data_IF_983246503401
#
_entry.id   IF_983246503401
#
_cell.length_a   1.000
_cell.length_b   1.000
_cell.length_c   1.000
_cell.angle_alpha   90.00
_cell.angle_beta   90.00
_cell.angle_gamma   90.00
#
_symmetry.space_group_name_H-M   'P 1'
#
loop_
_entity.id
_entity.type
_entity.pdbx_description
1 polymer ?
#
# COMPACT_ATOMS: atom_id res chain seq x y z
N UNK A 1 14.08 15.77 16.50
CA UNK A 1 13.24 14.10 15.88
C UNK A 1 12.97 14.82 14.55
N UNK A 2 12.88 13.73 13.66
CA UNK A 2 12.20 13.95 11.92
C UNK A 2 11.16 14.05 11.97
N UNK A 3 10.22 14.98 11.04
CA UNK A 3 9.20 15.00 10.63
C UNK A 3 8.38 14.01 10.19
N UNK A 4 7.15 13.20 10.06
CA UNK A 4 6.76 12.46 9.22
C UNK A 4 6.96 12.77 7.68
N UNK A 5 6.87 14.05 7.14
CA UNK A 5 7.31 13.82 5.81
C UNK A 5 8.70 13.76 5.66
N UNK A 6 9.81 13.74 6.28
CA UNK A 6 10.93 13.42 6.51
C UNK A 6 11.23 12.01 6.54
N UNK A 7 10.55 11.44 7.03
CA UNK A 7 10.35 9.45 7.54
C UNK A 7 9.50 9.20 6.42
N UNK A 8 8.45 9.55 5.58
CA UNK A 8 7.97 9.53 4.37
C UNK A 8 8.73 9.14 3.18
N UNK A 9 9.82 10.85 3.11
CA UNK A 9 10.55 10.56 2.05
C UNK A 9 12.07 9.68 2.00
N UNK A 10 12.38 8.94 3.21
CA UNK A 10 13.36 7.90 3.25
C UNK A 10 12.66 6.74 2.30
N UNK A 11 11.61 6.25 2.46
CA UNK A 11 11.01 5.31 2.04
C UNK A 11 10.58 5.43 0.33
N UNK A 12 10.29 6.66 -0.30
CA UNK A 12 10.03 7.46 -1.37
C UNK A 12 10.48 6.41 -2.67
N UNK A 13 11.86 6.16 -2.58
CA UNK A 13 12.31 5.31 -3.74
C UNK A 13 11.73 4.57 -3.98
N UNK A 14 11.49 3.37 -2.48
CA UNK A 14 11.41 2.13 -2.79
C UNK A 14 10.01 2.17 -3.51
N UNK A 15 9.22 2.66 -2.71
CA UNK A 15 7.44 3.28 -2.90
C UNK A 15 7.12 2.98 -4.51
N UNK A 16 7.96 4.08 -5.38
CA UNK A 16 7.09 4.77 -6.83
C UNK A 16 7.07 3.41 -7.83
N UNK A 17 7.16 2.13 -7.41
CA UNK A 17 6.60 0.76 -8.42
C UNK A 17 6.09 0.09 -7.57
N UNK A 18 5.33 0.16 -7.07
CA UNK A 18 4.01 -0.36 -5.73
C UNK A 18 2.84 -0.55 -6.43
N UNK A 19 2.31 -1.17 -6.84
CA UNK A 19 0.73 -1.79 -7.02
C UNK A 19 0.15 -0.39 -6.22
N UNK A 20 -1.08 0.46 -6.75
CA UNK A 20 -1.58 1.58 -5.86
C UNK A 20 -1.95 1.18 -4.61
N UNK A 21 -2.76 -0.11 -3.98
CA UNK A 21 -3.29 -0.32 -2.49
C UNK A 21 -2.14 -0.58 -2.06
N UNK A 22 -1.16 -0.87 -2.20
CA UNK A 22 0.06 -1.27 -1.53
C UNK A 22 0.72 0.00 -1.09
N UNK A 23 1.21 0.63 -2.28
CA UNK A 23 1.56 2.24 -1.70
C UNK A 23 0.43 2.69 -0.81
N UNK A 24 -0.63 2.84 -1.15
CA UNK A 24 -1.45 3.15 -0.53
C UNK A 24 -0.79 2.86 1.13
N UNK A 25 -0.74 1.54 1.25
CA UNK A 25 -0.86 0.59 2.75
C UNK A 25 0.52 0.83 3.32
N UNK A 26 1.21 1.35 2.69
CA UNK A 26 2.82 1.42 2.59
C UNK A 26 2.87 3.35 3.71
N UNK A 27 2.29 3.61 2.97
CA UNK A 27 2.14 5.29 3.50
C UNK A 27 1.49 5.39 4.72
N UNK A 28 -0.10 5.12 4.47
CA UNK A 28 0.00 4.86 5.66
C UNK A 28 0.28 3.98 6.89
N UNK A 29 1.50 2.97 6.73
CA UNK A 29 1.47 2.02 7.94
C UNK A 29 2.79 2.75 8.19
N UNK A 30 3.62 3.82 7.70
CA UNK A 30 4.59 5.06 7.99
C UNK A 30 3.49 5.72 8.65
N UNK A 31 2.72 6.26 8.39
CA UNK A 31 2.04 7.34 9.54
C UNK A 31 1.57 6.76 10.70
N UNK A 32 0.72 5.56 10.87
CA UNK A 32 0.64 5.37 12.00
C UNK A 32 1.13 4.84 12.65
N UNK A 33 2.56 4.36 12.13
CA UNK A 33 3.75 4.13 12.87
C UNK A 33 4.13 4.94 13.97
N UNK A 34 4.48 6.10 13.03
CA UNK A 34 5.10 7.23 13.30
C UNK A 34 4.66 7.80 14.26
N UNK A 35 2.72 7.98 14.48
CA UNK A 35 2.17 8.30 15.50
C UNK A 35 1.94 8.14 16.51
N UNK A 36 2.63 6.70 16.83
CA UNK A 36 2.43 5.94 17.80
C UNK A 36 3.86 6.41 18.90
N UNK A 37 4.85 6.85 18.07
CA UNK A 37 6.21 6.87 18.22
C UNK A 37 7.28 5.60 18.04
N UNK A 38 6.69 4.70 16.77
CA UNK A 38 7.73 3.93 16.47
C UNK A 38 7.53 3.79 14.74
N UNK A 39 8.53 5.00 14.24
CA UNK A 39 8.91 5.67 12.63
C UNK A 39 9.51 4.22 12.24
N UNK A 40 8.97 3.73 11.10
CA UNK A 40 9.39 2.89 9.99
C UNK A 40 10.80 3.19 9.26
N UNK A 41 11.05 2.50 8.51
CA UNK A 41 11.78 2.56 6.84
C UNK A 41 11.35 1.51 6.16
N UNK A 42 10.62 2.01 5.10
CA UNK A 42 10.97 1.07 3.76
C UNK A 42 11.72 0.07 3.10
N UNK A 43 12.51 -0.66 3.57
CA UNK A 43 13.52 -1.03 2.96
C UNK A 43 13.52 -1.98 1.68
N UNK A 44 13.05 -2.49 1.17
CA UNK A 44 12.46 -2.97 -0.53
C UNK A 44 11.17 -2.49 -0.61
N UNK A 45 10.87 -2.74 -1.80
CA UNK A 45 9.90 -2.43 -2.53
C UNK A 45 9.45 -3.37 -3.65
N UNK A 46 8.79 -2.78 -5.13
CA UNK A 46 9.28 -3.67 -5.69
C UNK A 46 10.86 -4.07 -6.59
N UNK A 47 10.99 -5.40 -6.52
CA UNK A 47 12.23 -5.87 -7.27
C UNK A 47 11.66 -6.53 -8.83
N UNK A 48 13.01 -6.26 -9.86
CA UNK A 48 13.15 -6.74 -10.75
C UNK A 48 13.32 -8.28 -10.54
N UNK A 49 12.92 -9.10 -12.06
CA UNK A 49 13.37 -10.43 -12.07
C UNK A 49 15.03 -11.19 -11.79
N UNK A 50 15.72 -10.21 -12.41
CA UNK A 50 16.80 -10.07 -12.30
C UNK A 50 17.71 -9.54 -11.18
N UNK A 51 17.43 -8.45 -10.21
CA UNK A 51 17.24 -8.34 -8.99
C UNK A 51 16.76 -9.38 -7.74
N UNK A 52 15.95 -9.99 -8.21
CA UNK A 52 15.58 -11.13 -7.02
C UNK A 52 16.50 -12.31 -7.66
N UNK A 53 16.48 -12.53 -8.75
CA UNK A 53 17.76 -13.88 -8.83
C UNK A 53 18.93 -13.19 -8.39
N UNK A 54 19.21 -12.27 -8.51
CA UNK A 54 20.51 -11.56 -7.72
C UNK A 54 20.85 -12.26 -6.54
N UNK A 55 19.38 -12.03 -5.47
CA UNK A 55 19.77 -12.13 -4.08
C UNK A 55 19.45 -13.58 -3.65
N UNK A 56 18.53 -14.44 -4.82
CA UNK A 56 18.79 -15.87 -5.15
C UNK A 56 20.52 -16.37 -4.90
N UNK A 57 21.32 -15.74 -6.04
CA UNK A 57 22.43 -16.43 -5.82
C UNK A 57 23.41 -16.05 -5.00
N UNK A 58 23.17 -15.41 -3.88
CA UNK A 58 23.36 -14.94 -2.54
C UNK A 58 23.22 -15.99 -1.59
N UNK A 59 24.84 -16.69 -1.18
CA UNK A 59 25.21 -17.60 -0.23
C UNK A 59 24.58 -19.26 -1.00
N UNK A 60 24.71 -19.08 -2.28
CA UNK A 60 24.61 -19.96 -3.40
C UNK A 60 25.48 -20.42 -4.21
N UNK A 61 25.85 -19.62 -5.36
CA UNK A 61 26.58 -18.93 -6.33
C UNK A 61 27.27 -17.80 -6.02
N UNK A 62 27.24 -17.06 -4.86
CA UNK A 62 27.59 -15.56 -4.90
C UNK A 62 27.97 -15.71 -2.89
N UNK A 63 29.45 -15.35 -2.78
CA UNK A 63 29.35 -14.99 -1.63
C UNK A 63 28.49 -14.48 -0.63
N UNK A 64 27.78 -14.54 0.37
CA UNK A 64 26.95 -14.27 1.59
C UNK A 64 25.99 -15.21 2.20
N UNK A 65 25.04 -14.36 2.86
CA UNK A 65 24.45 -14.85 3.51
C UNK A 65 22.77 -15.66 2.87
N UNK A 66 22.42 -16.49 2.52
CA UNK A 66 20.78 -16.78 1.91
C UNK A 66 20.23 -16.04 2.65
N UNK A 67 19.14 -14.69 2.04
CA UNK A 67 18.89 -13.54 1.96
C UNK A 67 17.31 -13.81 1.81
N UNK A 68 17.13 -15.42 0.54
CA UNK A 68 15.74 -15.28 0.16
C UNK A 68 15.49 -16.89 -0.15
N UNK A 69 14.83 -17.47 -0.24
CA UNK A 69 14.05 -18.75 -1.23
C UNK A 69 13.36 -18.65 -2.30
N UNK A 70 13.32 -17.36 -3.25
CA UNK A 70 12.55 -17.36 -3.62
C UNK A 70 13.14 -16.73 -5.09
N UNK A 71 13.18 -17.54 -6.41
CA UNK A 71 13.94 -17.28 -7.99
C UNK A 71 12.73 -16.07 -8.35
N UNK A 72 13.91 -15.39 -9.35
CA UNK A 72 12.99 -14.44 -9.87
C UNK A 72 11.17 -14.46 -10.72
N UNK A 73 10.42 -13.98 -9.85
CA UNK A 73 8.88 -14.45 -10.45
C UNK A 73 8.20 -14.89 -9.23
N UNK A 74 9.37 -15.74 -8.25
CA UNK A 74 8.94 -16.30 -7.14
C UNK A 74 8.57 -15.36 -5.73
N UNK A 75 8.46 -14.24 -6.14
CA UNK A 75 8.26 -13.28 -5.02
C UNK A 75 7.08 -12.56 -5.14
N UNK A 76 6.36 -11.58 -4.46
CA UNK A 76 5.34 -10.65 -4.88
C UNK A 76 6.29 -9.35 -4.92
N UNK A 77 7.48 -9.35 -4.47
CA UNK A 77 7.93 -8.20 -4.56
C UNK A 77 8.33 -8.00 -6.01
N UNK A 78 8.56 -8.89 -6.92
CA UNK A 78 8.28 -9.33 -8.31
C UNK A 78 6.97 -8.42 -8.83
N UNK A 79 5.88 -8.15 -8.48
CA UNK A 79 4.75 -8.02 -8.91
C UNK A 79 4.24 -6.12 -8.23
N UNK A 80 5.24 -5.76 -7.39
CA UNK A 80 5.00 -4.72 -6.63
C UNK A 80 3.68 -4.44 -5.76
N UNK A 81 3.40 -6.44 -4.81
CA UNK A 81 2.78 -6.77 -4.20
C UNK A 81 3.29 -6.33 -2.53
N UNK A 82 4.75 -6.33 -2.80
CA UNK A 82 5.16 -6.85 -1.49
C UNK A 82 6.24 -4.98 -1.08
N UNK A 83 6.28 -5.42 0.78
CA UNK A 83 7.42 -4.61 1.25
C UNK A 83 8.12 -5.12 2.29
N UNK A 84 9.26 -4.80 2.34
CA UNK A 84 9.74 -5.00 3.56
C UNK A 84 10.09 -3.80 4.22
N UNK A 85 10.18 -3.82 5.85
CA UNK A 85 10.43 -2.86 6.59
C UNK A 85 11.27 -2.98 7.49
N UNK A 86 12.14 -1.76 8.30
CA UNK A 86 12.66 -1.85 9.42
C UNK A 86 12.58 -1.06 10.22
N UNK A 87 12.72 -0.57 11.57
CA UNK A 87 12.55 -0.42 12.55
C UNK A 87 13.55 1.52 12.49
N UNK A 88 13.10 2.71 12.32
CA UNK A 88 14.06 3.68 12.18
C UNK A 88 14.35 4.03 13.74
N UNK A 89 15.51 4.40 13.77
CA UNK A 89 16.57 4.97 14.97
C UNK A 89 16.24 6.07 15.20
N UNK A 90 15.84 6.83 16.77
CA UNK A 90 15.58 7.64 16.75
C UNK A 90 17.13 8.87 16.22
N UNK A 91 17.83 8.48 15.73
CA UNK A 91 18.96 9.09 15.07
C UNK A 91 18.60 9.71 13.74
N UNK A 92 17.71 8.96 13.42
CA UNK A 92 16.96 9.19 11.84
C UNK A 92 18.35 8.63 10.56
N UNK A 93 18.87 8.36 10.88
CA UNK A 93 20.06 7.36 9.80
C UNK A 93 20.05 6.10 9.90
N UNK A 94 20.35 5.06 10.88
CA UNK A 94 20.11 3.94 11.27
C UNK A 94 19.13 2.89 11.17
N UNK A 95 18.42 2.22 11.47
CA UNK A 95 17.77 0.67 11.58
C UNK A 95 17.91 0.21 12.09
N UNK A 96 16.82 -1.33 12.55
CA UNK A 96 16.90 -1.91 13.67
C UNK A 96 16.10 -2.65 13.16
N UNK A 97 16.65 -4.21 13.03
CA UNK A 97 15.69 -5.28 12.84
C UNK A 97 15.40 -6.23 14.11
N UNK A 98 16.06 -5.42 15.51
CA UNK A 98 15.34 -6.08 16.79
C UNK A 98 13.90 -5.85 16.86
N UNK A 99 13.29 -7.22 16.86
CA UNK A 99 12.10 -7.95 17.13
C UNK A 99 11.82 -7.44 18.51
N UNK A 100 12.34 -7.40 20.01
CA UNK A 100 12.17 -7.07 20.64
C UNK A 100 12.45 -5.99 21.79
N UNK A 101 13.04 -4.65 20.62
CA UNK A 101 12.98 -3.86 20.97
C UNK A 101 11.33 -2.67 20.95
N UNK A 102 11.45 -2.11 22.36
CA UNK A 102 10.43 -1.55 22.74
C UNK A 102 11.08 -0.16 22.83
N UNK A 103 11.88 0.89 21.78
CA UNK A 103 11.68 2.20 21.56
C UNK A 103 10.96 3.12 22.09
N UNK A 104 9.29 3.29 22.53
CA UNK A 104 8.60 4.27 22.99
C UNK A 104 8.34 3.71 24.00
N UNK A 105 8.81 2.65 24.74
CA UNK A 105 8.77 2.31 26.34
C UNK A 105 7.48 1.65 27.31
N UNK A 106 6.68 1.64 25.96
CA UNK A 106 5.03 0.80 26.37
C UNK A 106 5.33 -0.31 26.58
N UNK A 107 6.08 -1.27 27.08
CA UNK A 107 5.97 -2.93 27.44
C UNK A 107 5.49 -3.92 25.83
N UNK A 108 5.05 -2.97 24.76
CA UNK A 108 4.77 -4.07 23.55
C UNK A 108 6.08 -3.49 22.69
N UNK A 109 6.88 -4.98 21.72
CA UNK A 109 7.83 -4.47 21.23
C UNK A 109 7.55 -3.68 19.78
N UNK A 110 7.97 -2.72 19.77
CA UNK A 110 8.19 -1.84 18.09
C UNK A 110 7.43 -2.70 16.89
N UNK A 111 7.99 -3.57 16.97
CA UNK A 111 8.37 -4.73 15.91
C UNK A 111 6.73 -4.86 15.59
N UNK A 112 5.83 -5.62 16.58
CA UNK A 112 4.54 -6.35 17.00
C UNK A 112 3.48 -5.28 16.12
N UNK A 113 3.84 -3.68 16.76
CA UNK A 113 3.18 -2.77 17.09
C UNK A 113 2.86 -2.33 15.54
N UNK A 114 3.99 -2.33 14.75
CA UNK A 114 4.60 -2.11 13.32
C UNK A 114 3.29 -3.02 12.27
N UNK A 115 3.45 -4.49 12.52
CA UNK A 115 2.93 -5.55 12.19
C UNK A 115 0.90 -6.20 12.38
N UNK A 116 0.89 -5.14 13.64
CA UNK A 116 -0.45 -5.24 13.80
C UNK A 116 -0.93 -4.02 12.79
N UNK A 117 -0.43 -2.39 12.78
CA UNK A 117 -0.84 -1.74 12.10
C UNK A 117 -1.23 -2.29 10.50
N UNK A 118 -0.01 -2.89 10.11
CA UNK A 118 -0.23 -3.82 8.57
C UNK A 118 -1.23 -4.38 8.66
N UNK A 119 -1.64 -5.32 9.37
CA UNK A 119 -2.34 -6.02 9.42
C UNK A 119 -3.48 -5.89 9.37
N UNK A 120 -3.88 -4.20 10.30
CA UNK A 120 -5.54 -3.76 9.84
C UNK A 120 -5.41 -3.13 8.63
N UNK A 121 -4.38 -2.59 7.80
CA UNK A 121 -4.18 -2.23 6.96
C UNK A 121 -4.45 -3.07 5.63
N UNK A 122 -4.79 -4.69 5.91
CA UNK A 122 -4.83 -5.93 4.87
C UNK A 122 -3.59 -6.42 4.60
N UNK A 123 -2.44 -6.21 4.79
CA UNK A 123 -1.31 -7.01 4.76
C UNK A 123 -1.07 -8.30 5.22
N UNK A 124 -0.60 -9.12 4.70
CA UNK A 124 0.12 -10.29 5.88
C UNK A 124 1.32 -10.15 5.57
N UNK A 125 1.50 -10.73 7.04
CA UNK A 125 3.02 -10.66 7.21
C UNK A 125 3.24 -12.18 7.11
N UNK A 126 4.74 -12.37 6.58
CA UNK A 126 5.91 -12.98 6.35
C UNK A 126 6.48 -13.92 7.96
N UNK A 127 6.45 -13.49 9.07
CA UNK A 127 6.82 -14.08 10.56
C UNK A 127 5.85 -14.74 10.79
N UNK A 128 4.24 -14.90 10.08
CA UNK A 128 2.70 -15.81 10.51
C UNK A 128 3.37 -17.40 9.55
N UNK A 129 4.15 -17.03 8.64
CA UNK A 129 4.79 -18.29 7.95
C UNK A 129 5.04 -19.67 8.62
N UNK A 130 4.34 -20.91 7.80
CA UNK A 130 4.55 -21.98 8.89
C UNK A 130 6.18 -22.85 8.39
N UNK A 131 7.08 -21.78 7.55
CA UNK A 131 8.09 -22.25 7.66
C UNK A 131 8.44 -20.81 6.15
N UNK A 132 10.28 -20.84 6.91
CA UNK A 132 11.37 -19.66 6.45
C UNK A 132 10.68 -18.42 6.99
N UNK A 133 10.41 -18.10 8.08
CA UNK A 133 9.44 -16.63 8.32
C UNK A 133 10.58 -15.66 8.27
N UNK A 134 10.11 -14.50 7.19
CA UNK A 134 10.62 -13.46 6.77
C UNK A 134 9.61 -12.11 8.06
N UNK A 135 10.42 -11.90 8.57
CA UNK A 135 9.76 -11.18 9.83
C UNK A 135 9.46 -9.70 9.20
N UNK A 136 10.86 -9.45 8.32
CA UNK A 136 10.63 -7.67 7.70
C UNK A 136 8.91 -8.07 6.38
N UNK A 137 8.69 -8.79 5.73
CA UNK A 137 7.92 -8.83 4.80
C UNK A 137 6.43 -9.16 5.19
N UNK A 138 6.00 -7.90 4.48
CA UNK A 138 4.77 -7.29 4.27
C UNK A 138 4.12 -7.73 2.93
N UNK A 139 2.77 -8.03 2.51
CA UNK A 139 2.51 -7.87 1.24
C UNK A 139 0.61 -8.02 1.37
N UNK A 140 0.17 -7.80 0.32
CA UNK A 140 -1.12 -7.81 -0.42
C UNK A 140 -1.37 -9.04 -1.26
N UNK A 141 -1.79 -10.20 -1.61
CA UNK A 141 -1.94 -10.93 -2.16
C UNK A 141 -3.21 -11.16 -3.03
N UNK A 142 -4.29 -9.62 -2.74
CA UNK A 142 -5.28 -9.70 -3.59
C UNK A 142 -6.16 -11.31 -3.58
N UNK A 143 -5.24 -12.26 -2.99
CA UNK A 143 -6.24 -13.82 -3.07
C UNK A 143 -5.20 -14.59 -4.74
N UNK A 144 -4.52 -13.54 -5.22
CA UNK A 144 -3.65 -14.47 -6.00
C UNK A 144 -2.70 -15.06 -5.42
N UNK A 145 -2.25 -16.29 -6.12
CA UNK A 145 -0.97 -17.25 -5.68
C UNK A 145 0.28 -16.38 -6.69
N UNK A 146 1.85 -16.69 -6.05
CA UNK A 146 2.45 -16.37 -7.03
C UNK A 146 2.66 -17.29 -8.48
N UNK A 147 1.86 -18.44 -8.61
CA UNK A 147 1.62 -19.06 -10.05
C UNK A 147 0.46 -18.42 -10.81
N UNK A 148 -0.33 -17.54 -10.29
CA UNK A 148 -1.59 -16.77 -11.11
C UNK A 148 -0.95 -15.68 -11.47
N UNK A 149 -0.14 -14.69 -10.42
CA UNK A 149 0.55 -13.67 -11.13
C UNK A 149 2.02 -14.56 -12.10
N UNK A 150 2.32 -15.13 -12.55
CA UNK A 150 3.32 -15.77 -13.78
C UNK A 150 2.57 -16.04 -14.47
N UNK A 151 1.28 -16.57 -14.32
CA UNK A 151 0.41 -16.16 -15.74
C UNK A 151 -0.17 -15.34 -16.42
N UNK A 152 0.17 -14.04 -15.49
CA UNK A 152 0.06 -12.65 -15.94
C UNK A 152 -1.29 -12.15 -15.09
N UNK A 153 -2.13 -13.16 -13.99
CA UNK A 153 -3.27 -12.47 -13.46
C UNK A 153 -2.60 -11.14 -12.62
N UNK A 154 -3.44 -10.29 -12.56
CA UNK A 154 -3.37 -9.12 -11.62
C UNK A 154 -4.56 -8.81 -10.66
N UNK A 155 -3.70 -7.94 -9.55
CA UNK A 155 -5.44 -7.45 -9.21
C UNK A 155 -6.28 -6.89 -9.94
N UNK A 156 -7.51 -7.62 -9.85
CA UNK A 156 -9.08 -6.22 -10.41
C UNK A 156 -8.87 -4.90 -9.88
N UNK A 157 -9.70 -4.19 -10.32
CA UNK A 157 -10.10 -2.70 -10.31
C UNK A 157 -10.90 -3.15 -8.44
N UNK A 158 -11.47 -4.15 -8.81
CA UNK A 158 -12.53 -4.25 -7.91
C UNK A 158 -11.95 -4.37 -6.23
N UNK A 159 -10.75 -5.49 -6.43
CA UNK A 159 -9.70 -5.91 -5.33
C UNK A 159 -8.92 -5.36 -4.84
N UNK A 160 -8.66 -4.13 -6.00
CA UNK A 160 -7.72 -3.05 -5.38
C UNK A 160 -8.61 -1.42 -5.03
N UNK A 161 -9.27 -1.76 -5.50
CA UNK A 161 -10.44 -0.42 -4.81
C UNK A 161 -10.73 -1.21 -3.60
N UNK A 162 -11.76 -2.37 -2.99
CA UNK A 162 -11.52 -3.03 -1.55
C UNK A 162 -10.34 -2.53 -0.51
N UNK A 163 -9.56 -2.90 -1.19
CA UNK A 163 -8.01 -2.67 -0.33
C UNK A 163 -7.97 -1.42 0.01
N UNK A 164 -7.88 -0.25 -1.02
CA UNK A 164 -7.88 1.19 -0.99
C UNK A 164 -9.46 1.12 0.51
N UNK A 165 -10.09 1.29 0.13
CA UNK A 165 -11.03 1.72 1.21
C UNK A 165 -10.97 1.16 2.49
N UNK A 166 -10.17 -0.29 2.65
CA UNK A 166 -9.88 -0.61 3.73
C UNK A 166 -8.77 0.43 4.72
N UNK A 167 -8.20 0.82 3.57
CA UNK A 167 -6.63 1.92 4.14
C UNK A 167 -7.05 2.98 4.48
N UNK A 168 -7.90 3.30 3.86
CA UNK A 168 -8.58 5.31 4.05
C UNK A 168 -9.79 4.95 5.35
N UNK A 169 -10.33 3.66 5.95
CA UNK A 169 -11.14 3.85 6.75
C UNK A 169 -12.49 3.81 6.45
N UNK A 170 -13.05 3.46 5.88
CA UNK A 170 -14.06 3.84 5.07
C UNK A 170 -14.10 4.92 3.70
N UNK A 171 -14.87 4.99 2.88
CA UNK A 171 -15.47 6.24 1.92
C UNK A 171 -13.98 7.29 2.35
N UNK A 172 -13.35 7.61 1.72
CA UNK A 172 -12.21 8.47 1.72
C UNK A 172 -13.05 9.86 1.71
N UNK A 173 -12.36 10.62 3.16
CA UNK A 173 -13.38 12.18 4.03
C UNK A 173 -12.73 12.72 3.00
N UNK A 174 -13.02 13.01 1.37
CA UNK A 174 -12.40 13.69 0.67
C UNK A 174 -12.17 15.26 1.42
N UNK A 175 -10.83 15.90 1.01
CA UNK A 175 -10.22 16.94 1.33
C UNK A 175 -11.42 17.71 0.45
N UNK A 176 -12.46 18.85 0.59
CA UNK A 176 -13.04 19.63 -0.18
C UNK A 176 -12.54 20.55 -0.31
N UNK A 177 -11.37 21.42 0.01
CA UNK A 177 -10.39 22.85 0.40
C UNK A 177 -9.91 23.40 -1.09
N UNK A 178 -9.58 22.01 -1.82
CA UNK A 178 -9.08 22.95 -3.76
C UNK A 178 -10.80 22.25 -4.64
N UNK A 179 -11.34 22.83 -4.64
CA UNK A 179 -12.65 23.25 -5.32
C UNK A 179 -12.07 23.01 -7.19
N UNK A 180 -12.49 21.93 -8.10
CA UNK A 180 -12.30 22.22 -9.54
C UNK A 180 -13.48 22.31 -10.26
N UNK A 181 -13.31 23.03 -11.47
CA UNK A 181 -14.61 22.85 -12.27
C UNK A 181 -14.44 21.41 -13.36
N UNK A 182 -15.77 20.41 -13.09
CA UNK A 182 -15.59 19.70 -14.49
C UNK A 182 -16.64 20.56 -15.65
N UNK A 183 -15.96 19.85 -16.71
CA UNK A 183 -16.53 20.58 -17.91
C UNK A 183 -16.61 19.32 -18.83
N UNK A 184 -17.76 19.40 -19.93
CA UNK A 184 -18.13 18.22 -20.39
C UNK A 184 -18.18 19.55 -21.87
N UNK A 185 -17.68 18.98 -22.92
CA UNK A 185 -17.19 19.40 -24.36
C UNK A 185 -17.01 21.50 -24.09
N UNK A 186 -16.43 21.52 -23.09
CA UNK A 186 -15.78 23.41 -22.86
C UNK A 186 -17.37 23.75 -22.23
N UNK A 187 -18.22 23.22 -21.86
CA UNK A 187 -19.16 24.12 -20.88
C UNK A 187 -19.05 23.05 -19.54
N UNK A 188 -18.99 24.18 -18.77
CA UNK A 188 -19.32 24.16 -16.91
C UNK A 188 -20.10 22.82 -17.13
N UNK A 189 -19.88 22.04 -16.36
CA UNK A 189 -20.87 20.89 -15.57
C UNK A 189 -21.33 21.35 -14.14
N UNK A 190 -20.88 21.04 -13.58
CA UNK A 190 -20.43 20.96 -12.01
C UNK A 190 -19.18 21.21 -11.25
N UNK A 191 -19.07 21.54 -9.95
CA UNK A 191 -17.59 21.58 -9.45
C UNK A 191 -17.85 20.30 -8.79
N UNK A 192 -16.65 20.26 -8.58
CA UNK A 192 -16.00 19.01 -7.87
C UNK A 192 -15.16 19.20 -7.13
N UNK A 193 -13.84 18.48 -6.57
CA UNK A 193 -13.06 18.75 -5.56
C UNK A 193 -11.38 17.83 -5.83
N UNK A 194 -10.62 18.40 -5.36
CA UNK A 194 -9.02 17.83 -6.15
C UNK A 194 -8.52 17.48 -4.54
N UNK A 195 -8.15 16.23 -4.43
CA UNK A 195 -7.85 15.90 -3.05
C UNK A 195 -6.53 14.63 -3.34
N UNK A 196 -5.23 15.02 -3.19
CA UNK A 196 -4.19 13.74 -3.47
C UNK A 196 -4.13 13.24 -4.91
N UNK A 197 -4.18 14.11 -6.16
CA UNK A 197 -4.39 14.08 -7.36
C UNK A 197 -5.70 13.21 -7.93
N UNK A 198 -6.81 12.77 -7.20
CA UNK A 198 -8.04 12.09 -7.56
C UNK A 198 -8.47 13.15 -7.38
N UNK A 199 -9.77 13.53 -8.61
CA UNK A 199 -10.85 14.59 -8.82
C UNK A 199 -12.47 13.98 -8.15
N UNK A 200 -12.80 14.12 -7.56
CA UNK A 200 -14.17 13.88 -7.13
C UNK A 200 -15.17 14.84 -7.42
N UNK A 201 -16.43 14.34 -8.26
CA UNK A 201 -17.73 14.91 -8.58
C UNK A 201 -18.96 13.77 -8.19
N UNK A 202 -19.75 14.88 -8.18
CA UNK A 202 -20.84 14.62 -8.55
C UNK A 202 -21.54 13.38 -9.39
N UNK A 203 -21.46 12.38 -9.09
CA UNK A 203 -21.74 11.00 -10.08
C UNK A 203 -22.92 11.02 -11.21
N UNK A 204 -24.20 11.98 -10.18
CA UNK A 204 -25.48 12.15 -10.96
C UNK A 204 -24.85 13.14 -12.12
N UNK A 205 -24.50 14.44 -11.48
CA UNK A 205 -24.16 15.47 -12.57
C UNK A 205 -23.72 14.99 -14.10
N UNK A 206 -22.86 14.07 -13.85
CA UNK A 206 -21.48 13.65 -14.63
C UNK A 206 -22.61 12.80 -15.81
N UNK A 207 -23.03 11.72 -14.89
CA UNK A 207 -24.22 10.38 -15.54
C UNK A 207 -25.15 10.64 -16.64
N UNK A 208 -26.12 12.00 -16.07
CA UNK A 208 -27.09 12.68 -16.51
C UNK A 208 -27.03 13.52 -18.13
N UNK A 209 -25.52 14.10 -17.57
CA UNK A 209 -24.90 15.23 -18.82
C UNK A 209 -24.46 13.68 -19.92
N UNK A 210 -24.29 12.53 -19.66
CA UNK A 210 -23.55 11.56 -20.64
C UNK A 210 -24.85 10.69 -21.00
N UNK A 211 -26.33 11.25 -20.62
CA UNK A 211 -27.08 10.41 -20.78
C UNK A 211 -27.83 9.10 -19.96
N UNK A 212 -27.22 9.12 -19.04
CA UNK A 212 -27.55 8.01 -18.53
C UNK A 212 -28.38 8.59 -16.84
N UNK A 213 -29.09 7.51 -16.04
CA UNK A 213 -29.94 7.82 -15.47
C UNK A 213 -29.59 6.93 -13.98
N UNK A 214 -29.29 8.28 -12.88
CA UNK A 214 -28.93 7.49 -12.14
C UNK A 214 -29.73 7.64 -10.68
N UNK A 215 -30.02 6.09 -9.55
CA UNK A 215 -30.73 6.08 -8.81
C UNK A 215 -29.74 5.61 -7.31
N UNK A 216 -29.89 5.59 -6.48
CA UNK A 216 -29.65 5.47 -5.12
C UNK A 216 -30.86 4.55 -3.89
N UNK A 217 -29.82 2.77 -4.11
CA UNK A 217 -30.43 2.24 -2.98
C UNK A 217 -30.11 2.89 -2.27
N UNK A 218 -30.76 2.83 -0.88
CA UNK A 218 -30.21 2.96 0.55
C UNK A 218 -30.04 1.75 1.62
N UNK A 219 -30.44 0.86 1.10
CA UNK A 219 -30.58 -0.11 2.13
C UNK A 219 -29.52 -0.73 1.53
N UNK A 220 -29.15 -1.13 0.07
CA UNK A 220 -27.16 -1.72 -0.52
C UNK A 220 -26.12 -0.45 -0.48
N UNK A 221 -26.61 0.82 -0.13
CA UNK A 221 -25.59 1.87 -0.21
C UNK A 221 -25.46 2.33 -2.09
N UNK A 222 -26.01 1.96 -2.54
CA UNK A 222 -25.56 1.80 -4.10
C UNK A 222 -26.03 2.67 -4.64
N UNK A 223 -25.19 2.95 -5.99
CA UNK A 223 -25.82 4.03 -6.78
C UNK A 223 -25.70 3.42 -8.46
N UNK A 224 -27.15 3.33 -8.81
CA UNK A 224 -27.41 2.46 -9.69
C UNK A 224 -26.76 3.43 -11.29
N UNK A 225 -26.14 3.62 -12.09
CA UNK A 225 -26.30 4.53 -13.76
C UNK A 225 -26.23 3.58 -14.58
N UNK A 226 -27.61 3.60 -15.29
CA UNK A 226 -28.42 2.96 -16.02
C UNK A 226 -28.42 3.75 -17.33
N UNK A 227 -27.84 3.75 -18.65
CA UNK A 227 -27.58 3.98 -19.97
C UNK A 227 -28.78 3.70 -20.92
N UNK A 228 -29.83 3.89 -21.26
CA UNK A 228 -30.77 3.70 -21.97
C UNK A 228 -30.28 3.53 -23.34
#
# INVERSE_FOLDING_TARGET
MLTLEQVKQKSAARLAKLHPAVLAGANELIRRSYNRGVPILITQGMRTIAQQNELYAQGRTKKGDIVTNARGGDSYHNYGLAIDFALLLPDGRNVSWDMKRDGDGDKVADWQEVVQEGKKLGFEWGGDWTSFKDYAHLQMSFGLSIQDLKAGRRPTAQQSAAALSRITGGEPEVNKDIPVNITLNGKKLTTGVMDEAVTYAPVRAIAEALGAKVTYNASSKTVNIVKE
#
